data_IF_464606708591
#
_entry.id   IF_464606708591
#
_cell.length_a   1.000
_cell.length_b   1.000
_cell.length_c   1.000
_cell.angle_alpha   90.00
_cell.angle_beta   90.00
_cell.angle_gamma   90.00
#
_symmetry.space_group_name_H-M   'P 1'
#
loop_
_entity.id
_entity.type
_entity.pdbx_description
1 polymer ?
#
# COMPACT_ATOMS: atom_id res chain seq x y z
N UNK A 1 0.26 -18.83 -8.41
CA UNK A 1 0.45 -17.10 -8.03
C UNK A 1 0.85 -17.12 -6.85
N UNK A 2 2.36 -16.62 -7.08
CA UNK A 2 3.04 -16.82 -5.91
C UNK A 2 2.66 -15.66 -4.95
N UNK A 3 2.37 -15.96 -3.95
CA UNK A 3 2.20 -14.64 -2.94
C UNK A 3 3.15 -13.73 -2.63
N UNK A 4 3.50 -12.55 -3.88
CA UNK A 4 4.57 -12.04 -3.69
C UNK A 4 4.52 -11.08 -2.15
N UNK A 5 3.62 -10.71 -1.47
CA UNK A 5 3.77 -9.99 -0.47
C UNK A 5 3.79 -10.16 0.57
N UNK A 6 3.95 -11.94 0.86
CA UNK A 6 4.61 -12.78 1.60
C UNK A 6 6.11 -12.74 2.37
N UNK A 7 7.00 -12.14 0.68
CA UNK A 7 8.31 -11.48 0.61
C UNK A 7 8.82 -10.34 1.03
N UNK A 8 7.24 -9.65 1.23
CA UNK A 8 7.91 -8.09 1.79
C UNK A 8 8.46 -8.07 3.49
N UNK A 9 9.27 -7.27 3.67
CA UNK A 9 9.55 -6.59 4.60
C UNK A 9 10.31 -5.80 5.44
N UNK A 10 9.79 -5.68 6.66
CA UNK A 10 9.85 -3.93 7.34
C UNK A 10 10.80 -3.33 6.65
N UNK A 11 10.45 -2.29 6.00
CA UNK A 11 11.62 -1.92 5.40
C UNK A 11 11.72 -1.16 4.07
N UNK A 12 11.03 -2.33 3.29
CA UNK A 12 10.99 -2.72 1.92
C UNK A 12 10.08 -1.34 1.39
N UNK A 13 10.45 -1.08 0.35
CA UNK A 13 9.70 0.12 -0.48
C UNK A 13 9.08 -0.41 -1.19
N UNK A 14 7.23 -0.27 -1.40
CA UNK A 14 6.43 -0.40 -2.89
C UNK A 14 5.58 0.90 -3.15
N UNK A 15 5.09 0.92 -3.77
CA UNK A 15 4.33 1.90 -4.50
C UNK A 15 3.10 0.94 -5.03
N UNK A 16 1.75 2.01 -4.27
CA UNK A 16 0.83 1.42 -5.20
C UNK A 16 0.68 1.74 -6.76
N UNK A 17 -0.13 1.21 -7.39
CA UNK A 17 -0.21 1.29 -9.20
C UNK A 17 -1.18 1.22 -9.56
N UNK A 18 -2.41 0.54 -9.01
CA UNK A 18 -3.54 -0.02 -9.33
C UNK A 18 -4.46 -0.06 -8.27
N UNK A 19 -5.60 -0.20 -8.42
CA UNK A 19 -6.80 -0.96 -7.45
C UNK A 19 -6.43 -2.71 -7.71
N UNK A 20 -6.50 -3.27 -6.60
CA UNK A 20 -6.76 -4.22 -6.50
C UNK A 20 -7.45 -5.35 -7.26
N UNK A 21 -7.00 -6.15 -8.49
CA UNK A 21 -7.68 -7.10 -9.21
C UNK A 21 -8.98 -7.63 -8.24
N UNK A 22 -9.10 -8.21 -6.74
CA UNK A 22 -10.02 -8.66 -6.45
C UNK A 22 -11.40 -7.26 -6.41
N UNK A 23 -10.96 -6.43 -6.16
CA UNK A 23 -11.87 -5.48 -6.11
C UNK A 23 -13.37 -5.33 -7.44
N UNK A 24 -12.71 -6.00 -8.49
CA UNK A 24 -13.44 -6.22 -9.59
C UNK A 24 -14.14 -7.84 -9.48
N UNK A 25 -14.15 -8.46 -8.40
CA UNK A 25 -14.58 -9.94 -8.44
C UNK A 25 -16.12 -9.40 -7.57
N UNK A 26 -17.36 -10.09 -8.26
CA UNK A 26 -18.52 -10.29 -7.67
C UNK A 26 -18.20 -10.51 -6.32
N UNK A 27 -19.13 -10.52 -5.40
CA UNK A 27 -19.22 -9.93 -3.89
C UNK A 27 -18.52 -9.69 -3.47
N UNK A 28 -17.14 -8.93 -3.59
CA UNK A 28 -15.97 -8.72 -3.24
C UNK A 28 -16.28 -6.69 -2.93
N UNK A 29 -16.35 -6.80 -1.69
CA UNK A 29 -16.53 -5.15 -1.20
C UNK A 29 -15.66 -4.73 -0.82
N UNK A 30 -15.10 -3.80 -1.28
CA UNK A 30 -14.11 -2.69 -0.97
C UNK A 30 -14.48 -1.71 -0.42
N UNK A 31 -14.90 -0.74 0.78
CA UNK A 31 -15.14 0.18 1.47
C UNK A 31 -14.67 1.52 0.96
N UNK A 32 -15.13 2.17 0.50
CA UNK A 32 -15.38 3.80 -0.62
C UNK A 32 -14.13 4.63 0.34
N UNK A 33 -13.71 4.44 2.09
CA UNK A 33 -12.41 5.74 2.19
C UNK A 33 -11.64 4.37 1.65
N UNK A 34 -11.46 2.97 1.63
CA UNK A 34 -10.51 2.29 1.20
C UNK A 34 -10.10 2.56 -0.24
N UNK A 35 -11.17 2.77 -0.99
CA UNK A 35 -10.96 2.64 -2.77
C UNK A 35 -10.64 4.54 -2.41
N UNK A 36 -10.88 5.01 -2.03
CA UNK A 36 -10.29 6.34 -2.15
C UNK A 36 -8.47 6.58 -1.71
N UNK A 37 -8.68 5.76 -0.62
CA UNK A 37 -7.33 5.74 -0.75
C UNK A 37 -6.09 5.06 -1.28
N UNK A 38 -6.71 4.27 -2.15
CA UNK A 38 -5.93 3.59 -3.23
C UNK A 38 -5.73 4.72 -4.52
N UNK A 39 -6.75 5.36 -4.85
CA UNK A 39 -7.26 6.30 -5.73
C UNK A 39 -6.01 7.41 -5.52
N UNK A 40 -6.48 7.84 -4.16
CA UNK A 40 -5.06 9.01 -3.77
C UNK A 40 -3.53 8.42 -4.12
N UNK A 41 -3.35 7.08 -3.48
CA UNK A 41 -1.92 7.04 -3.38
C UNK A 41 -1.27 6.05 -4.76
N UNK A 42 -2.46 6.07 -5.71
CA UNK A 42 -1.78 5.54 -7.28
C UNK A 42 -1.35 7.14 -7.82
N UNK A 43 -2.33 8.12 -7.95
CA UNK A 43 -2.06 9.51 -8.20
C UNK A 43 -0.98 10.00 -7.83
N UNK A 44 -0.33 10.16 -6.46
CA UNK A 44 0.44 10.27 -5.64
C UNK A 44 2.11 9.76 -6.02
N UNK A 45 1.92 8.43 -6.56
CA UNK A 45 2.85 7.65 -7.08
C UNK A 45 4.06 7.88 -6.53
N UNK A 46 4.15 8.13 -5.13
CA UNK A 46 5.29 7.92 -4.33
C UNK A 46 5.41 6.62 -3.39
N UNK A 47 6.61 5.81 -3.60
CA UNK A 47 6.96 4.80 -2.68
C UNK A 47 6.50 5.32 -1.14
N UNK A 48 6.06 3.75 -0.64
CA UNK A 48 5.50 3.80 1.05
C UNK A 48 6.74 2.48 0.99
N UNK A 49 6.74 2.39 2.60
CA UNK A 49 7.61 2.14 3.45
C UNK A 49 6.57 0.65 3.93
N UNK A 50 6.61 -0.24 4.27
CA UNK A 50 6.55 -1.50 5.21
C UNK A 50 6.78 -0.90 6.26
N UNK A 51 6.28 -0.94 7.24
CA UNK A 51 6.76 -0.52 8.52
C UNK A 51 6.01 -1.01 9.81
N UNK A 52 5.63 -2.51 9.10
CA UNK A 52 5.44 -3.56 10.46
C UNK A 52 4.96 -4.70 9.31
N UNK A 53 4.87 -5.92 10.05
CA UNK A 53 4.51 -7.25 9.61
C UNK A 53 3.70 -7.60 11.23
N UNK A 54 1.81 -7.66 10.62
CA UNK A 54 1.24 -7.84 11.95
C UNK A 54 1.52 -9.39 11.85
N UNK A 55 1.28 -9.82 13.77
CA UNK A 55 2.04 -10.88 13.84
C UNK A 55 1.04 -12.05 13.83
N UNK A 56 -0.64 -11.17 13.62
CA UNK A 56 -1.80 -13.06 13.29
C UNK A 56 -1.46 -13.38 12.30
N UNK A 57 -1.67 -12.59 10.91
CA UNK A 57 -1.77 -12.68 9.80
C UNK A 57 -0.71 -12.86 8.95
N UNK A 58 0.32 -12.28 9.46
CA UNK A 58 1.85 -11.95 8.76
C UNK A 58 1.45 -11.04 7.75
N UNK A 59 0.27 -9.97 7.51
CA UNK A 59 0.21 -8.90 6.77
C UNK A 59 1.34 -7.84 6.45
N UNK A 60 1.36 -7.65 5.57
CA UNK A 60 2.47 -6.41 5.43
C UNK A 60 1.44 -4.96 5.29
N UNK A 61 2.10 -4.55 6.29
CA UNK A 61 1.06 -2.86 7.03
C UNK A 61 1.95 -1.44 5.80
N UNK A 62 1.47 -0.65 5.14
CA UNK A 62 2.11 0.40 5.14
C UNK A 62 1.29 1.74 5.89
N UNK A 63 2.05 2.96 6.13
CA UNK A 63 1.47 4.01 6.86
C UNK A 63 1.88 5.49 5.77
N UNK A 64 0.68 5.68 5.80
CA UNK A 64 0.97 6.97 4.63
C UNK A 64 -0.25 8.22 5.64
N UNK A 65 0.16 9.39 4.79
CA UNK A 65 -0.58 10.53 5.26
C UNK A 65 -0.66 11.32 4.34
N UNK A 66 -2.43 12.17 4.44
CA UNK A 66 -2.74 13.25 3.33
C UNK A 66 -2.87 14.20 4.37
N UNK A 67 -2.98 15.51 3.33
CA UNK A 67 -3.40 17.00 4.18
C UNK A 67 -4.84 16.90 3.86
N UNK A 68 -5.94 17.65 4.77
CA UNK A 68 -7.04 17.74 4.23
C UNK A 68 -7.27 19.17 4.00
N UNK A 69 -8.80 19.47 3.15
CA UNK A 69 -8.44 20.75 3.11
C UNK A 69 -8.35 21.39 3.87
N UNK A 70 -8.51 21.61 5.16
CA UNK A 70 -8.58 22.41 6.30
C UNK A 70 -7.44 22.10 6.57
N UNK A 71 -6.09 21.43 5.89
CA UNK A 71 -4.64 21.66 6.38
C UNK A 71 -4.03 21.02 7.69
N UNK A 72 -4.94 19.50 8.08
CA UNK A 72 -4.88 18.95 9.05
C UNK A 72 -4.12 17.98 8.31
N UNK A 73 -3.72 16.86 9.08
CA UNK A 73 -2.42 15.23 8.54
C UNK A 73 -3.81 14.32 9.20
N UNK A 74 -4.31 13.35 8.29
CA UNK A 74 -4.75 12.58 8.35
C UNK A 74 -4.18 11.41 8.28
N UNK A 75 -3.76 10.10 8.97
CA UNK A 75 -3.18 8.81 8.93
C UNK A 75 -3.65 7.82 8.42
N UNK A 76 -3.78 7.01 7.39
CA UNK A 76 -3.81 5.74 7.24
C UNK A 76 -2.88 4.82 7.08
N UNK A 77 -3.39 3.47 7.13
CA UNK A 77 -3.10 2.30 7.36
C UNK A 77 -3.57 1.47 6.30
N UNK A 78 -2.68 0.34 5.77
CA UNK A 78 -3.12 -0.54 4.45
C UNK A 78 -2.24 -1.17 4.28
N UNK A 79 -2.96 -2.28 4.99
CA UNK A 79 -2.29 -3.96 4.70
C UNK A 79 -2.38 -4.29 3.08
N UNK A 80 -0.96 -5.03 2.62
CA UNK A 80 -0.81 -4.94 1.17
C UNK A 80 -0.85 -6.53 1.52
N UNK A 81 -1.82 -6.96 0.87
CA UNK A 81 -2.27 -8.45 0.47
C UNK A 81 -2.53 -9.24 -1.21
N UNK A 82 -2.52 -8.26 -1.95
CA UNK A 82 -3.18 -8.22 -3.04
C UNK A 82 -2.25 -7.76 -4.25
N UNK A 83 -2.47 -7.61 -5.53
CA UNK A 83 -1.37 -7.19 -6.79
C UNK A 83 -1.54 -6.06 -7.06
N UNK A 84 -2.26 -5.08 -6.18
CA UNK A 84 -1.83 -3.50 -6.56
C UNK A 84 -0.58 -2.98 -6.63
N UNK A 85 0.27 -3.30 -6.11
CA UNK A 85 1.25 -2.86 -5.85
C UNK A 85 2.46 -3.51 -6.65
N UNK A 86 3.52 -2.43 -6.73
CA UNK A 86 5.09 -3.04 -6.70
C UNK A 86 6.33 -3.14 -6.09
N UNK A 87 7.84 -3.80 -6.13
CA UNK A 87 8.29 -3.37 -5.03
C UNK A 87 9.66 -2.17 -5.95
N UNK A 88 9.97 -1.82 -4.99
CA UNK A 88 10.62 -0.59 -5.42
C UNK A 88 12.40 -0.62 -4.87
N UNK A 89 13.27 -1.07 -5.66
CA UNK A 89 14.58 -1.63 -5.43
C UNK A 89 14.59 0.02 -5.59
N UNK A 90 16.28 -0.23 -3.56
CA UNK A 90 17.01 1.71 -3.48
C UNK A 90 17.67 1.62 -4.32
N UNK A 91 17.99 2.29 -5.74
CA UNK A 91 18.45 2.40 -6.51
C UNK A 91 19.98 2.97 -5.28
N UNK A 92 21.54 2.09 -5.46
CA UNK A 92 22.12 2.60 -4.83
C UNK A 92 22.95 3.85 -5.81
N UNK A 93 22.89 4.94 -4.77
CA UNK A 93 23.74 6.22 -5.55
C UNK A 93 24.77 5.66 -4.91
N UNK A 94 25.67 5.26 -5.96
CA UNK A 94 27.03 5.00 -5.50
C UNK A 94 27.77 6.76 -5.14
N UNK A 95 28.25 7.18 -3.81
CA UNK A 95 29.11 8.17 -3.40
C UNK A 95 30.30 8.31 -3.70
#
# INVERSE_FOLDING_TARGET
>A
MVMAWRELRVGNRIRIVRMPSAAALDGYVLPRSTRHLYKLLIARNRPLRVYEIDERWQLPWVKCRFRTKNGKWEYHFLAVNDDSWVRVKKHRTNG
#
